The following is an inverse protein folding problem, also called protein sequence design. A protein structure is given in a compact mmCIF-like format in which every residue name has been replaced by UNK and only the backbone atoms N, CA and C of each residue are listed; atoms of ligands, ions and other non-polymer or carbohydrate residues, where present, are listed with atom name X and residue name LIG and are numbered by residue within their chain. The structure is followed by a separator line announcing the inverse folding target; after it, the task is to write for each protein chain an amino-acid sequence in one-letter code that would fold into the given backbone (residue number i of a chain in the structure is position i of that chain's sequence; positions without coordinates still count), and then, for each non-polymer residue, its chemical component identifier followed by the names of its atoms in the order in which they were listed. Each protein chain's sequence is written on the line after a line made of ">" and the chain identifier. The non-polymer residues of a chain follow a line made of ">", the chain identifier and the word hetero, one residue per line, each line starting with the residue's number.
data_IF_276132323288
#
_entry.id   IF_276132323288
#
_cell.length_a   1.000
_cell.length_b   1.000
_cell.length_c   1.000
_cell.angle_alpha   90.00
_cell.angle_beta   90.00
_cell.angle_gamma   90.00
#
_symmetry.space_group_name_H-M   'P 1'
#
loop_
_entity.id
_entity.type
_entity.pdbx_description
1 polymer ?
#
# COMPACT_ATOMS: atom_id res chain seq x y z
N UNK A 1 -25.13 -9.90 -22.40
CA UNK A 1 -24.90 -8.94 -21.80
C UNK A 1 -23.30 -8.69 -20.89
N UNK A 2 -22.25 -8.03 -20.92
CA UNK A 2 -21.18 -7.97 -21.00
C UNK A 2 -20.68 -8.03 -19.32
N UNK A 3 -20.60 -9.67 -18.97
CA UNK A 3 -19.97 -9.54 -17.81
C UNK A 3 -18.64 -8.07 -17.28
N UNK A 4 -18.97 -7.15 -16.66
CA UNK A 4 -18.30 -6.94 -15.93
C UNK A 4 -18.19 -7.38 -13.84
N UNK A 5 -16.53 -7.80 -14.22
CA UNK A 5 -16.34 -8.24 -13.05
C UNK A 5 -16.41 -7.38 -12.25
N UNK A 6 -17.40 -7.29 -10.93
CA UNK A 6 -17.30 -6.23 -9.71
C UNK A 6 -16.25 -6.47 -9.28
N UNK A 7 -15.54 -5.43 -8.85
CA UNK A 7 -14.45 -5.31 -7.92
C UNK A 7 -14.58 -6.29 -6.72
N UNK A 8 -13.34 -6.79 -6.20
CA UNK A 8 -14.04 -7.92 -4.88
C UNK A 8 -13.96 -6.96 -3.80
N UNK A 9 -15.28 -7.08 -3.03
CA UNK A 9 -15.24 -6.08 -1.58
C UNK A 9 -14.35 -6.08 -0.92
N UNK A 10 -14.27 -4.80 -0.04
CA UNK A 10 -12.76 -4.95 0.62
C UNK A 10 -13.88 -3.95 1.77
N UNK A 11 -13.57 -4.43 3.19
CA UNK A 11 -13.39 -4.04 4.38
C UNK A 11 -12.14 -3.46 5.03
N UNK A 12 -12.22 -2.09 5.11
CA UNK A 12 -11.22 -1.33 5.50
C UNK A 12 -11.62 -0.81 6.87
N UNK A 13 -10.53 -0.46 7.67
CA UNK A 13 -10.40 0.19 8.50
C UNK A 13 -9.25 1.21 8.73
N UNK A 14 -9.53 2.46 8.29
CA UNK A 14 -9.16 3.51 8.23
C UNK A 14 -8.34 4.20 9.05
N UNK A 15 -7.08 4.22 9.94
CA UNK A 15 -6.40 5.31 11.03
C UNK A 15 -5.30 5.93 11.15
N UNK A 16 -5.28 7.01 11.35
CA UNK A 16 -4.65 8.32 11.44
C UNK A 16 -4.14 8.88 13.09
N UNK A 17 -2.53 7.87 13.34
CA UNK A 17 -2.11 8.35 14.54
C UNK A 17 -1.37 9.17 13.88
N UNK A 18 -1.07 9.85 12.94
CA UNK A 18 -0.52 11.11 12.37
C UNK A 18 -1.17 11.37 11.59
N UNK A 19 -1.71 12.68 11.47
CA UNK A 19 -2.56 13.35 10.75
C UNK A 19 -2.63 13.93 9.98
N UNK A 20 -1.05 14.29 9.36
CA UNK A 20 -0.68 15.63 8.39
C UNK A 20 -1.37 15.19 7.11
N UNK A 21 -1.36 13.95 6.58
CA UNK A 21 -1.87 13.31 5.33
C UNK A 21 -3.41 13.16 5.24
N UNK A 22 -4.17 13.47 6.54
CA UNK A 22 -5.58 13.01 6.27
C UNK A 22 -6.42 13.11 5.23
N UNK A 23 -6.42 14.58 4.68
CA UNK A 23 -6.80 15.14 3.49
C UNK A 23 -6.63 14.54 2.36
N UNK A 24 -5.42 13.88 2.25
CA UNK A 24 -5.40 13.19 0.84
C UNK A 24 -5.76 12.26 0.77
N UNK A 25 -6.11 11.43 2.11
CA UNK A 25 -6.72 9.32 2.15
C UNK A 25 -7.77 9.85 2.82
N UNK A 26 -8.93 10.38 1.87
CA UNK A 26 -10.25 9.98 2.09
C UNK A 26 -10.50 8.29 2.40
N UNK A 27 -11.62 8.01 2.47
CA UNK A 27 -11.55 6.54 2.84
C UNK A 27 -12.10 5.75 1.24
N UNK A 28 -12.71 6.69 0.18
CA UNK A 28 -13.30 5.97 -0.83
C UNK A 28 -11.97 5.80 -1.60
N UNK A 29 -10.97 7.06 -1.46
CA UNK A 29 -10.07 7.15 -2.65
C UNK A 29 -8.76 5.74 -1.93
N UNK A 30 -8.50 5.71 -0.87
CA UNK A 30 -7.74 4.55 -0.48
C UNK A 30 -8.53 2.90 -0.87
N UNK A 31 -9.37 3.14 -0.53
CA UNK A 31 -10.54 1.60 -1.03
C UNK A 31 -10.21 1.40 -2.28
N UNK A 32 -10.48 2.45 -3.44
CA UNK A 32 -10.46 2.60 -4.88
C UNK A 32 -8.77 1.98 -5.20
N UNK A 33 -8.30 2.54 -4.45
CA UNK A 33 -6.80 1.85 -4.97
C UNK A 33 -6.35 1.03 -4.30
N UNK A 34 -6.82 0.58 -2.98
CA UNK A 34 -6.40 -0.72 -2.74
C UNK A 34 -7.49 -2.06 -3.73
N UNK A 35 -8.67 -1.61 -3.95
CA UNK A 35 -9.34 -2.65 -4.87
C UNK A 35 -8.98 -2.97 -6.21
N UNK A 36 -8.25 -1.82 -6.63
CA UNK A 36 -7.62 -2.25 -7.96
C UNK A 36 -6.28 -3.71 -7.42
N UNK A 37 -5.72 -3.62 -6.62
CA UNK A 37 -4.92 -4.02 -6.15
C UNK A 37 -5.50 -5.88 -5.91
N UNK A 38 -6.86 -5.79 -5.54
CA UNK A 38 -7.12 -6.84 -4.77
C UNK A 38 -7.80 -7.81 -5.92
N UNK A 39 -7.31 -9.38 -6.07
CA UNK A 39 -8.09 -10.57 -6.72
C UNK A 39 -8.78 -11.44 -6.05
N UNK A 40 -9.05 -10.97 -4.60
CA UNK A 40 -9.98 -11.87 -3.40
C UNK A 40 -10.62 -11.01 -3.33
N UNK A 41 -11.37 -11.33 -1.60
CA UNK A 41 -12.04 -10.28 -0.74
C UNK A 41 -10.94 -10.50 -0.09
N UNK A 42 -10.81 -8.73 0.30
CA UNK A 42 -9.68 -8.28 1.26
C UNK A 42 -10.81 -8.05 2.74
N UNK A 43 -9.93 -8.05 4.03
CA UNK A 43 -9.67 -7.38 4.99
C UNK A 43 -9.26 -6.47 5.63
N UNK A 44 -8.96 -5.04 5.52
CA UNK A 44 -7.20 -4.46 5.69
C UNK A 44 -8.05 -3.39 6.58
N UNK A 45 -6.46 -3.12 7.80
CA UNK A 45 -6.35 -2.65 8.70
C UNK A 45 -5.31 -1.66 7.69
N UNK A 46 -5.48 -0.35 7.93
CA UNK A 46 -4.53 0.49 7.20
C UNK A 46 -4.25 2.04 8.19
N UNK A 47 -3.19 1.81 8.60
CA UNK A 47 -2.86 3.01 9.68
C UNK A 47 -1.59 3.52 9.46
N UNK A 48 -1.83 5.15 9.41
CA UNK A 48 -1.21 6.09 8.90
C UNK A 48 0.03 6.24 10.47
N UNK A 49 1.07 6.28 10.44
CA UNK A 49 1.85 6.86 11.97
C UNK A 49 2.67 7.70 12.02
N UNK A 50 3.17 8.22 12.80
CA UNK A 50 4.56 8.96 12.89
C UNK A 50 5.66 8.24 12.89
N UNK A 51 6.97 8.71 13.24
CA UNK A 51 8.40 8.28 12.80
C UNK A 51 8.69 7.45 13.66
N UNK A 52 8.25 7.82 15.10
CA UNK A 52 8.88 7.29 16.59
C UNK A 52 7.62 5.34 16.54
N UNK A 53 6.27 5.85 16.18
CA UNK A 53 5.72 4.56 15.90
C UNK A 53 6.60 3.60 14.85
N UNK A 54 6.32 4.25 13.64
CA UNK A 54 6.88 3.47 12.59
C UNK A 54 8.17 2.84 12.84
N UNK A 55 9.13 3.17 13.81
CA UNK A 55 10.17 2.65 14.32
C UNK A 55 10.21 1.60 15.33
N UNK A 56 9.13 2.18 16.13
CA UNK A 56 8.89 0.86 16.92
C UNK A 56 8.70 -0.39 16.06
N UNK A 57 7.26 -0.22 15.37
CA UNK A 57 7.05 -1.67 15.03
C UNK A 57 7.89 -1.91 13.75
N UNK A 58 8.83 -1.30 13.40
CA UNK A 58 9.94 -2.18 12.16
C UNK A 58 11.02 -2.90 13.57
N UNK A 59 11.17 -2.00 14.46
CA UNK A 59 11.82 -2.66 15.37
C UNK A 59 11.53 -3.71 15.82
N UNK A 60 10.45 -4.06 16.45
CA UNK A 60 10.04 -5.28 17.15
C UNK A 60 9.42 -6.47 16.59
N UNK A 61 9.24 -6.06 15.27
CA UNK A 61 8.67 -7.23 14.38
C UNK A 61 9.32 -7.53 13.47
N UNK A 62 10.50 -6.39 12.62
CA UNK A 62 11.45 -6.73 11.39
C UNK A 62 12.79 -6.89 12.14
N UNK A 63 13.29 -6.24 13.34
CA UNK A 63 14.09 -6.56 13.71
C UNK A 63 15.20 -5.01 13.02
N UNK A 64 14.75 -3.73 12.49
CA UNK A 64 15.60 -3.07 12.05
C UNK A 64 14.80 -1.65 12.69
N UNK A 65 16.19 -0.93 13.34
CA UNK A 65 15.63 0.10 14.16
C UNK A 65 15.67 1.16 13.21
N UNK A 66 15.06 1.18 12.11
CA UNK A 66 14.30 2.90 12.08
C UNK A 66 12.99 2.52 11.18
N UNK A 67 12.52 3.66 11.01
CA UNK A 67 11.43 3.64 10.48
C UNK A 67 11.19 3.53 8.75
N UNK A 68 10.37 3.11 8.80
CA UNK A 68 9.95 2.26 6.95
C UNK A 68 8.87 3.29 6.41
N UNK A 69 8.58 3.38 4.88
CA UNK A 69 7.34 4.19 4.61
C UNK A 69 6.33 3.10 4.74
N UNK A 70 6.30 1.75 4.53
CA UNK A 70 5.51 0.46 4.55
C UNK A 70 5.45 -0.49 5.18
N UNK A 71 4.69 -1.26 6.12
CA UNK A 71 5.20 -2.65 6.58
C UNK A 71 3.49 -3.42 6.68
N UNK A 72 3.91 -4.58 5.85
CA UNK A 72 2.98 -5.32 5.83
C UNK A 72 2.39 -6.63 6.59
N UNK A 73 1.80 -6.83 7.63
CA UNK A 73 1.42 -7.91 8.20
C UNK A 73 -0.07 -8.81 7.59
N UNK A 74 0.50 -10.00 7.13
CA UNK A 74 -0.35 -10.93 6.34
C UNK A 74 -0.65 -11.75 7.30
N UNK A 75 -1.82 -12.09 7.48
CA UNK A 75 -2.52 -13.14 8.25
C UNK A 75 -3.28 -14.42 7.62
N UNK A 76 -3.83 -13.90 6.71
CA UNK A 76 -4.60 -14.36 6.18
C UNK A 76 -5.09 -14.58 4.31
N UNK A 77 -5.02 -15.58 3.63
CA UNK A 77 -4.52 -15.35 2.18
C UNK A 77 -5.65 -15.87 1.55
N UNK A 78 -6.67 -17.16 2.01
CA UNK A 78 -7.84 -17.48 1.50
C UNK A 78 -8.67 -18.01 2.44
N UNK A 79 -9.86 -18.12 2.39
CA UNK A 79 -11.17 -17.43 1.03
C UNK A 79 -10.71 -15.52 1.18
N UNK A 80 -10.44 -15.07 2.26
CA UNK A 80 -10.37 -13.90 2.48
C UNK A 80 -8.86 -13.11 2.65
N UNK A 81 -8.32 -12.07 2.31
CA UNK A 81 -6.97 -11.67 2.49
C UNK A 81 -7.23 -10.87 3.66
N UNK A 82 -6.23 -11.27 4.46
CA UNK A 82 -6.63 -10.04 6.43
C UNK A 82 -4.93 -10.12 5.99
N UNK A 83 -5.26 -8.41 6.21
CA UNK A 83 -3.47 -7.87 6.42
C UNK A 83 -4.11 -6.78 7.07
N UNK A 84 -2.56 -6.10 7.87
CA UNK A 84 -2.59 -4.71 8.63
C UNK A 84 -1.59 -4.57 7.18
N UNK A 85 -1.68 -2.78 7.09
CA UNK A 85 -0.62 -2.12 6.13
C UNK A 85 -0.53 -0.79 7.51
N UNK A 86 0.68 -0.70 7.58
CA UNK A 86 1.77 0.77 8.43
C UNK A 86 2.43 1.61 7.50
N UNK A 87 1.46 3.06 7.46
CA UNK A 87 2.29 4.05 6.54
C UNK A 87 3.17 4.86 7.53
N UNK A 88 4.43 5.39 7.33
CA UNK A 88 5.13 6.52 8.06
C UNK A 88 4.75 7.27 7.16
N UNK A 89 4.16 8.43 7.61
CA UNK A 89 3.63 9.62 7.15
C UNK A 89 5.65 10.80 7.13
N UNK A 90 5.75 10.62 7.97
CA UNK A 90 7.10 11.50 7.65
C UNK A 90 8.38 11.29 6.43
N UNK A 91 7.99 9.45 6.55
CA UNK A 91 8.86 8.89 5.66
C UNK A 91 8.79 9.09 4.11
N UNK A 92 6.93 8.70 4.30
CA UNK A 92 6.18 8.84 2.67
C UNK A 92 6.50 10.49 2.20
N UNK A 93 5.89 11.04 3.04
CA UNK A 93 6.83 12.73 2.88
C UNK A 93 7.92 13.03 2.11
N UNK A 94 9.11 12.49 3.13
CA UNK A 94 9.95 12.72 2.53
C UNK A 94 10.59 11.60 0.95
N UNK A 95 10.35 10.75 1.20
CA UNK A 95 10.75 10.16 0.05
C UNK A 95 9.54 11.18 -1.34
N UNK A 96 8.26 10.90 -1.57
CA UNK A 96 7.80 11.66 -2.24
C UNK A 96 8.59 13.00 -2.87
N UNK A 97 9.29 14.02 -2.11
CA UNK A 97 10.15 15.62 -2.08
C UNK A 97 11.30 14.52 -3.00
N UNK A 98 11.79 13.78 -2.10
CA UNK A 98 13.13 13.44 -2.75
C UNK A 98 12.85 12.54 -3.97
N UNK A 99 11.85 12.22 -4.65
CA UNK A 99 11.92 11.30 -6.07
C UNK A 99 11.21 12.77 -6.81
N UNK A 100 10.33 13.65 -6.31
CA UNK A 100 9.93 14.95 -7.33
C UNK A 100 8.01 14.00 -7.24
N UNK A 101 8.09 12.83 -6.51
CA UNK A 101 6.25 12.81 -6.91
C UNK A 101 5.52 13.29 -5.71
N UNK A 102 4.30 13.56 -6.69
CA UNK A 102 2.86 13.88 -5.75
C UNK A 102 2.66 13.04 -4.83
N UNK A 103 2.32 13.56 -3.75
CA UNK A 103 2.10 12.94 -2.31
C UNK A 103 0.76 11.86 -2.10
N UNK A 104 0.05 12.27 -2.87
CA UNK A 104 -1.13 11.08 -3.38
C UNK A 104 -0.79 10.54 -4.03
N UNK A 105 0.05 10.13 -4.82
CA UNK A 105 0.44 9.41 -5.96
C UNK A 105 1.39 8.44 -5.33
N UNK A 106 2.43 8.98 -4.46
CA UNK A 106 3.30 8.06 -3.84
C UNK A 106 2.51 7.05 -2.77
N UNK A 107 1.80 7.90 -1.83
CA UNK A 107 0.50 7.00 -0.84
C UNK A 107 -0.32 5.97 -1.84
N UNK A 108 -0.50 6.29 -2.70
CA UNK A 108 -1.42 5.00 -3.97
C UNK A 108 -0.21 3.84 -3.87
N UNK A 109 0.90 4.09 -4.67
CA UNK A 109 1.66 3.18 -4.83
C UNK A 109 2.61 2.38 -3.64
N UNK A 110 2.18 2.74 -2.62
CA UNK A 110 2.62 2.06 -1.53
C UNK A 110 1.61 1.60 -1.31
N UNK A 111 0.36 1.69 -1.25
CA UNK A 111 -0.80 1.04 -0.77
C UNK A 111 -1.19 -0.45 -1.68
N UNK A 112 -0.48 -0.09 -2.99
CA UNK A 112 -0.84 -0.63 -4.17
C UNK A 112 0.09 -2.26 -3.69
N UNK A 113 1.27 -1.73 -3.85
CA UNK A 113 2.24 -2.40 -2.98
C UNK A 113 2.04 -3.45 -1.82
N UNK A 114 1.30 -2.76 -0.58
CA UNK A 114 1.41 -3.62 0.57
C UNK A 114 -0.18 -4.78 0.07
N UNK A 115 -0.86 -4.32 -0.71
CA UNK A 115 -2.33 -5.18 -1.36
C UNK A 115 -1.77 -6.06 -1.87
N UNK A 116 -0.87 -6.24 -2.73
CA UNK A 116 -0.06 -6.65 -3.56
C UNK A 116 0.88 -8.01 -2.66
N UNK A 117 1.37 -7.63 -2.12
CA UNK A 117 2.84 -8.18 -1.13
C UNK A 117 1.89 -8.96 -0.43
N UNK A 118 0.47 -8.76 0.54
CA UNK A 118 -0.23 -9.49 1.62
C UNK A 118 -1.08 -10.73 0.55
N UNK A 119 -1.00 -10.44 -0.69
CA UNK A 119 -1.77 -11.50 -1.87
C UNK A 119 -0.71 -12.82 -2.03
N UNK A 120 0.59 -12.26 -1.72
CA UNK A 120 1.83 -13.30 -1.78
C UNK A 120 2.61 -12.71 -3.01
N UNK A 121 2.17 -11.73 -3.70
CA UNK A 121 3.51 -11.44 -4.30
C UNK A 121 4.28 -10.66 -3.90
N UNK A 122 6.50 -11.32 -4.08
CA UNK A 122 7.40 -11.12 -3.84
C UNK A 122 8.24 -10.40 -4.61
N UNK A 123 9.17 -9.91 -3.76
CA UNK A 123 10.72 -8.94 -4.41
C UNK A 123 11.82 -9.19 -4.13
N UNK A 124 12.19 -10.18 -3.45
CA UNK A 124 12.91 -10.68 -2.93
C UNK A 124 13.92 -11.34 -4.24
N UNK A 125 13.51 -11.54 -4.75
CA UNK A 125 13.97 -12.23 -6.28
C UNK A 125 13.83 -11.41 -7.21
N UNK A 126 15.09 -11.22 -8.16
CA UNK A 126 15.33 -9.88 -9.30
C UNK A 126 13.65 -10.43 -10.00
N UNK A 127 13.60 -11.45 -11.06
CA UNK A 127 12.25 -11.68 -11.73
C UNK A 127 11.23 -11.62 -11.07
N UNK A 128 11.00 -11.93 -9.96
CA UNK A 128 9.93 -11.42 -9.14
C UNK A 128 9.36 -10.38 -9.11
N UNK A 129 10.59 -9.32 -8.18
CA UNK A 129 10.72 -7.96 -8.39
C UNK A 129 10.26 -7.26 -9.32
N UNK A 130 10.46 -7.63 -10.85
CA UNK A 130 9.85 -7.31 -12.27
C UNK A 130 8.78 -7.21 -12.37
N UNK A 131 8.36 -8.59 -12.04
CA UNK A 131 6.75 -8.85 -12.03
C UNK A 131 5.97 -7.75 -11.15
N UNK A 132 6.35 -8.01 -9.98
CA UNK A 132 5.64 -7.22 -9.09
C UNK A 132 5.46 -5.95 -9.42
N UNK A 133 6.64 -5.11 -9.65
CA UNK A 133 6.91 -3.56 -10.46
C UNK A 133 5.96 -3.52 -11.56
N UNK A 134 6.26 -4.32 -13.04
CA UNK A 134 5.24 -4.56 -13.38
C UNK A 134 4.17 -4.94 -13.51
N UNK A 135 3.04 -5.44 -12.60
CA UNK A 135 1.41 -5.00 -12.17
C UNK A 135 1.71 -3.73 -11.63
N UNK A 136 2.66 -3.53 -10.35
CA UNK A 136 1.98 -1.82 -9.79
C UNK A 136 1.94 -0.97 -10.86
N UNK A 137 2.68 -0.82 -11.90
CA UNK A 137 2.78 0.40 -13.44
C UNK A 137 1.73 0.15 -13.56
N UNK A 138 1.09 -1.09 -14.00
CA UNK A 138 -0.45 -1.58 -14.87
C UNK A 138 -1.26 -0.79 -13.91
N UNK A 139 -1.23 -1.14 -12.55
CA UNK A 139 -2.55 -1.13 -11.62
C UNK A 139 -2.66 0.80 -11.43
N UNK A 140 -1.15 1.44 -11.58
CA UNK A 140 -1.51 3.02 -10.80
C UNK A 140 -1.19 3.77 -12.24
N UNK A 141 -0.96 3.25 -13.29
CA UNK A 141 -1.88 3.81 -14.79
C UNK A 141 -3.07 3.97 -14.79
N UNK A 142 -3.30 2.46 -14.44
CA UNK A 142 -5.05 2.23 -15.18
C UNK A 142 -5.68 3.14 -13.95
N UNK A 143 -4.93 3.79 -12.72
CA UNK A 143 -5.51 5.22 -11.50
C UNK A 143 -5.69 6.13 -12.16
N UNK A 144 -4.72 6.24 -12.52
CA UNK A 144 -4.73 7.72 -13.56
C UNK A 144 -3.29 8.00 -12.96
N UNK A 145 -2.12 7.63 -12.21
CA UNK A 145 -1.30 8.13 -12.21
C UNK A 145 -0.09 7.35 -13.45
N UNK A 146 0.96 8.27 -12.72
CA UNK A 146 2.17 8.14 -13.96
C UNK A 146 2.48 7.12 -13.21
N UNK A 147 3.65 6.04 -14.05
CA UNK A 147 4.24 5.05 -13.98
C UNK A 147 5.51 5.83 -13.06
N UNK A 148 5.33 4.60 -11.72
CA UNK A 148 6.22 5.05 -10.32
C UNK A 148 7.81 4.90 -10.56
N UNK A 149 7.67 3.45 -11.68
CA UNK A 149 9.03 3.11 -11.97
C UNK A 149 9.86 4.42 -13.27
N UNK A 150 9.00 4.97 -14.06
CA UNK A 150 9.90 5.38 -14.95
C UNK A 150 10.12 6.93 -14.81
N UNK A 151 11.71 7.29 -14.86
CA UNK A 151 11.68 8.56 -14.48
C UNK A 151 11.78 9.76 -15.12
#
# INVERSE_FOLDING_TARGET
>A
MTGRVAAPPLQLSLQFADARHRTLLPRHRVARWMRAALAAPGQFAVRVVDADEGRTLNRDWRGKDHATNVLTFDYEHEPVVVADLVLCAPVVEREAQAEGKALDAHYAHLLVHGVLHAQGWDHERAADARRMEARESELLLALGFADPYVR
#
